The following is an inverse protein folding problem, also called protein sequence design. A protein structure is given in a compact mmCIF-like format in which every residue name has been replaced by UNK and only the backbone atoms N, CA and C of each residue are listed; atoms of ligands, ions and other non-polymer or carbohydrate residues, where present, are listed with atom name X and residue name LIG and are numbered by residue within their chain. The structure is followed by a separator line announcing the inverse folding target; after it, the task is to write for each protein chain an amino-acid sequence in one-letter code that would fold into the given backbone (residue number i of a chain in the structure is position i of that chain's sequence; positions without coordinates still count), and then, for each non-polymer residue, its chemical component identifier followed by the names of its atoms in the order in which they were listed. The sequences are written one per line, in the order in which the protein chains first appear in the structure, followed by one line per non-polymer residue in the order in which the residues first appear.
data_IF_921915707877
#
_entry.id   IF_921915707877
#
_cell.length_a   1.000
_cell.length_b   1.000
_cell.length_c   1.000
_cell.angle_alpha   90.00
_cell.angle_beta   90.00
_cell.angle_gamma   90.00
#
_symmetry.space_group_name_H-M   'P 1'
#
loop_
_entity.id
_entity.type
_entity.pdbx_description
1 polymer ?
#
# COMPACT_ATOMS: atom_id res chain seq x y z
N UNK A 1 5.97 11.38 -14.78
CA UNK A 1 5.63 11.76 -13.36
C UNK A 1 4.75 13.22 -13.58
N UNK A 2 3.42 13.12 -12.99
CA UNK A 2 2.51 13.64 -13.09
C UNK A 2 2.03 14.30 -11.74
N UNK A 3 2.98 15.29 -11.37
CA UNK A 3 3.19 15.58 -9.55
C UNK A 3 3.62 17.05 -9.56
N UNK A 4 2.78 17.37 -8.51
CA UNK A 4 2.78 19.17 -8.58
C UNK A 4 4.57 19.28 -8.20
N UNK A 5 5.03 18.42 -7.33
CA UNK A 5 6.45 18.83 -6.80
C UNK A 5 7.00 17.07 -7.18
N UNK A 6 8.02 16.90 -8.14
CA UNK A 6 8.19 15.56 -8.29
C UNK A 6 9.36 15.34 -7.27
N UNK A 7 10.32 16.51 -7.18
CA UNK A 7 11.52 15.81 -6.47
C UNK A 7 11.29 15.46 -5.06
N UNK A 8 10.11 15.99 -4.46
CA UNK A 8 9.54 15.11 -3.19
C UNK A 8 8.64 13.87 -3.34
N UNK A 9 8.94 13.00 -3.99
CA UNK A 9 8.17 11.54 -4.56
C UNK A 9 9.37 10.61 -3.77
N UNK A 10 9.01 9.75 -2.76
CA UNK A 10 9.61 8.84 -2.36
C UNK A 10 10.34 8.10 -3.60
N UNK A 11 11.83 8.06 -3.57
CA UNK A 11 12.28 6.87 -4.49
C UNK A 11 11.65 5.80 -4.45
N UNK A 12 11.18 4.95 -3.08
CA UNK A 12 10.72 3.94 -2.83
C UNK A 12 9.48 3.44 -3.80
N UNK A 13 8.31 4.49 -3.86
CA UNK A 13 7.30 4.46 -4.28
C UNK A 13 6.94 4.72 -5.78
N UNK A 14 8.41 5.58 -6.32
CA UNK A 14 8.63 5.44 -7.62
C UNK A 14 8.99 3.83 -7.98
N UNK A 15 10.24 3.21 -7.40
CA UNK A 15 10.71 2.15 -7.79
C UNK A 15 9.75 1.24 -8.14
N UNK A 16 8.73 1.17 -6.54
CA UNK A 16 7.60 0.62 -6.76
C UNK A 16 6.72 0.50 -7.93
N UNK A 17 6.35 1.68 -8.75
CA UNK A 17 5.78 1.99 -9.42
C UNK A 17 6.16 1.49 -10.96
N UNK A 18 7.59 1.65 -11.04
CA UNK A 18 8.53 1.50 -12.21
C UNK A 18 8.13 -0.35 -12.28
N UNK A 19 8.46 -0.92 -11.42
CA UNK A 19 8.24 -2.22 -11.21
C UNK A 19 7.18 -2.76 -11.49
N UNK A 20 5.58 -2.13 -10.74
CA UNK A 20 4.68 -2.72 -11.30
C UNK A 20 3.93 -2.42 -13.25
N UNK A 21 4.30 -0.97 -13.68
CA UNK A 21 4.43 -0.98 -14.88
C UNK A 21 5.13 -1.85 -15.87
N UNK A 22 6.13 -2.05 -15.58
CA UNK A 22 6.72 -3.19 -16.78
C UNK A 22 6.58 -4.83 -16.07
N UNK A 23 5.85 -5.02 -14.93
CA UNK A 23 5.12 -5.65 -14.30
C UNK A 23 3.98 -7.16 -15.78
N UNK A 24 4.91 -8.59 -16.16
CA UNK A 24 4.49 -8.99 -17.56
C UNK A 24 2.70 -8.84 -17.32
N UNK A 25 2.32 -9.48 -16.03
CA UNK A 25 0.80 -9.47 -15.54
C UNK A 25 -0.17 -8.24 -15.55
N UNK A 26 0.99 -7.32 -15.85
CA UNK A 26 0.37 -5.99 -15.91
C UNK A 26 -0.53 -5.60 -16.82
N UNK A 27 -1.97 -4.88 -17.12
CA UNK A 27 -3.03 -4.78 -17.78
C UNK A 27 -2.76 -3.55 -18.24
N UNK A 28 -4.07 -2.61 -18.41
CA UNK A 28 -3.26 -1.38 -19.13
C UNK A 28 -2.75 -0.18 -18.04
N UNK A 29 -3.59 -0.40 -16.70
CA UNK A 29 -2.89 0.88 -15.89
C UNK A 29 -2.64 0.04 -14.44
N UNK A 30 -1.90 0.26 -13.28
CA UNK A 30 -1.10 -0.61 -12.00
C UNK A 30 -1.62 0.49 -11.26
N UNK A 31 -2.19 0.23 -9.70
CA UNK A 31 -2.21 0.22 -8.40
C UNK A 31 -1.70 -0.16 -7.74
N UNK A 32 -0.48 0.46 -6.68
CA UNK A 32 0.33 -0.22 -5.59
C UNK A 32 0.27 0.32 -4.57
N UNK A 33 -0.52 -0.69 -4.01
CA UNK A 33 -0.53 -0.58 -1.77
C UNK A 33 0.38 -0.92 -1.70
N UNK A 34 1.35 -0.20 -0.97
CA UNK A 34 2.76 -0.70 -0.30
C UNK A 34 2.16 -0.53 0.89
N UNK A 35 2.44 -1.34 2.00
CA UNK A 35 1.93 -1.71 3.43
C UNK A 35 3.40 -1.82 4.09
N UNK A 36 4.07 -0.61 4.65
CA UNK A 36 5.09 -0.42 5.07
C UNK A 36 4.81 0.03 6.26
N UNK A 37 6.27 1.15 6.36
CA UNK A 37 5.71 1.90 7.82
C UNK A 37 4.60 3.18 7.71
N UNK A 38 4.62 3.65 6.73
CA UNK A 38 3.52 4.04 6.13
C UNK A 38 2.72 3.34 4.92
N UNK A 39 1.36 3.01 4.84
CA UNK A 39 0.76 2.69 4.01
C UNK A 39 0.33 3.53 3.13
N UNK A 40 1.16 3.21 1.66
CA UNK A 40 0.90 3.96 0.09
C UNK A 40 -0.21 3.63 -0.37
N UNK A 41 -0.66 4.27 -1.39
CA UNK A 41 -1.61 3.49 -2.46
C UNK A 41 -1.38 4.25 -3.27
N UNK A 42 -0.40 3.98 -4.62
CA UNK A 42 0.06 4.85 -5.57
C UNK A 42 -0.28 3.97 -7.10
N UNK A 43 -0.90 5.34 -8.30
CA UNK A 43 -1.35 5.35 -9.13
C UNK A 43 -0.30 5.32 -10.57
N UNK A 44 -0.33 4.71 -11.69
CA UNK A 44 0.45 4.82 -12.85
C UNK A 44 -0.78 4.34 -13.77
N UNK A 45 -0.77 4.94 -15.23
CA UNK A 45 -1.42 5.33 -15.95
C UNK A 45 -0.95 4.07 -17.12
N UNK A 46 -1.49 4.03 -18.24
CA UNK A 46 -1.68 3.06 -19.47
C UNK A 46 -0.57 3.35 -20.23
N UNK A 47 0.22 4.81 -19.52
CA UNK A 47 1.32 5.35 -20.36
C UNK A 47 2.68 4.94 -19.99
N UNK A 48 2.24 4.94 -18.66
CA UNK A 48 3.49 4.44 -17.02
C UNK A 48 3.71 6.01 -16.47
N UNK A 49 2.76 6.59 -16.47
CA UNK A 49 2.96 7.98 -15.98
C UNK A 49 2.37 7.81 -14.54
N UNK A 50 3.44 8.43 -13.50
CA UNK A 50 3.08 8.23 -12.11
C UNK A 50 2.19 9.06 -11.72
N UNK A 51 0.86 9.04 -11.16
CA UNK A 51 -0.03 9.89 -10.96
C UNK A 51 0.03 10.11 -9.95
N UNK A 52 0.65 10.31 -8.79
CA UNK A 52 0.30 9.80 -7.04
C UNK A 52 -0.22 8.96 -6.76
N UNK A 53 -1.11 9.70 -5.46
CA UNK A 53 -1.91 8.66 -4.66
C UNK A 53 -2.37 9.02 -2.87
N UNK A 54 -2.40 8.01 -1.81
CA UNK A 54 -2.67 8.45 -0.95
C UNK A 54 -1.81 7.74 -0.09
N UNK A 55 -1.77 8.66 1.08
CA UNK A 55 0.12 8.45 2.44
C UNK A 55 -1.55 8.21 3.59
N UNK A 56 -1.17 7.08 4.21
CA UNK A 56 -1.77 6.78 5.43
C UNK A 56 -0.80 5.84 6.37
N UNK A 57 -0.93 6.04 8.15
CA UNK A 57 -0.07 5.35 8.64
C UNK A 57 -0.43 3.99 8.00
N UNK A 58 1.08 3.50 8.53
CA UNK A 58 0.84 2.04 8.41
C UNK A 58 0.30 1.16 9.57
N UNK A 59 0.52 -0.14 9.50
CA UNK A 59 -0.10 -0.75 10.98
C UNK A 59 0.44 -0.22 12.31
N UNK A 60 1.72 -0.22 12.48
CA UNK A 60 2.50 -0.35 13.71
C UNK A 60 2.54 1.53 13.76
N UNK A 61 2.50 2.17 12.93
CA UNK A 61 2.15 3.64 12.90
C UNK A 61 0.98 4.40 13.59
N UNK A 62 0.22 3.66 12.74
CA UNK A 62 -1.30 3.89 13.39
C UNK A 62 -1.64 3.16 15.07
N UNK A 63 -0.82 2.10 15.28
CA UNK A 63 -1.13 1.50 16.60
C UNK A 63 -0.61 2.74 17.48
N UNK A 64 0.69 3.17 17.11
CA UNK A 64 1.66 4.39 18.20
C UNK A 64 1.01 5.43 18.25
N UNK A 65 0.51 5.91 17.13
CA UNK A 65 0.06 7.45 17.26
C UNK A 65 -1.71 6.92 18.44
N UNK A 66 -2.32 6.26 18.27
CA UNK A 66 -3.21 6.14 19.29
C UNK A 66 -2.59 5.68 20.62
N UNK A 67 -1.75 5.07 20.97
CA UNK A 67 -0.96 4.96 22.40
C UNK A 67 -0.55 6.38 22.88
N UNK A 68 0.09 7.06 21.98
CA UNK A 68 1.02 8.19 22.61
C UNK A 68 -0.36 9.69 22.30
N UNK A 69 -1.16 9.12 21.27
CA UNK A 69 -2.13 10.45 21.27
C UNK A 69 -3.18 10.40 22.14
N UNK A 70 -3.05 9.51 22.96
CA UNK A 70 -4.82 9.51 24.00
C UNK A 70 -4.17 8.96 24.98
N UNK A 71 -4.67 9.02 26.46
CA UNK A 71 -4.22 8.74 27.71
C UNK A 71 -4.35 7.57 28.20
N UNK A 72 -5.57 6.87 27.53
CA UNK A 72 -6.18 5.50 27.78
C UNK A 72 -5.86 4.28 27.02
N UNK A 73 -5.76 4.45 25.87
CA UNK A 73 -5.18 3.43 24.70
C UNK A 73 -4.08 2.53 25.29
N UNK A 74 -3.96 1.77 25.34
CA UNK A 74 -2.58 0.95 25.86
C UNK A 74 -1.76 0.81 24.34
N UNK A 75 -0.34 0.85 24.40
CA UNK A 75 0.46 0.32 23.34
C UNK A 75 0.54 -1.27 23.59
N UNK A 76 -0.09 -1.65 22.07
CA UNK A 76 0.08 -3.35 21.77
C UNK A 76 0.84 -3.72 20.39
N UNK A 77 0.80 -4.79 20.18
CA UNK A 77 1.71 -5.60 19.25
C UNK A 77 0.05 -5.77 18.58
N UNK A 78 0.68 -5.98 16.92
CA UNK A 78 -0.07 -6.34 15.89
C UNK A 78 -0.24 -8.20 16.63
N UNK A 79 -1.78 -8.86 16.16
CA UNK A 79 -1.58 -10.05 15.91
C UNK A 79 -2.51 -10.12 15.12
N UNK A 80 -2.58 -11.06 13.72
CA UNK A 80 -2.85 -11.34 12.56
C UNK A 80 -4.47 -12.14 13.03
N UNK A 81 -4.35 -12.95 14.44
CA UNK A 81 -5.62 -14.00 14.56
C UNK A 81 -6.89 -13.10 15.44
N UNK A 82 -6.81 -11.37 15.15
CA UNK A 82 -7.33 -10.76 15.78
C UNK A 82 -8.95 -10.33 15.05
N UNK A 83 -9.90 -10.41 16.36
CA UNK A 83 -11.44 -10.69 15.29
C UNK A 83 -11.88 -9.65 15.06
N UNK A 84 -12.61 -9.59 14.66
CA UNK A 84 -12.97 -8.25 13.18
C UNK A 84 -13.89 -6.99 14.19
N UNK A 85 -14.65 -8.01 15.26
CA UNK A 85 -15.34 -7.63 16.38
C UNK A 85 -14.28 -7.06 17.64
N UNK A 86 -13.88 -6.77 18.22
CA UNK A 86 -13.13 -6.74 19.39
C UNK A 86 -13.83 -6.52 20.44
N UNK A 87 -13.91 -7.27 21.54
CA UNK A 87 -14.74 -7.38 22.76
C UNK A 87 -13.82 -7.15 24.05
N UNK A 88 -12.64 -6.19 23.65
CA UNK A 88 -12.17 -5.78 24.69
C UNK A 88 -10.73 -4.38 24.02
N UNK A 89 -10.59 -3.24 24.63
CA UNK A 89 -10.37 -2.05 23.79
C UNK A 89 -8.74 -2.60 23.03
N UNK A 90 -7.63 -3.40 23.28
CA UNK A 90 -6.41 -4.09 22.81
C UNK A 90 -7.32 -4.65 21.48
N UNK A 91 -8.47 -5.47 21.67
CA UNK A 91 -8.68 -6.35 20.52
C UNK A 91 -9.48 -5.57 19.17
N UNK A 92 -9.83 -3.88 19.55
CA UNK A 92 -10.49 -3.49 18.96
C UNK A 92 -9.69 -2.30 18.63
N UNK A 93 -8.50 -2.44 18.95
CA UNK A 93 -7.31 -1.73 18.69
C UNK A 93 -6.80 -2.30 17.44
N UNK A 94 -6.29 -3.81 17.87
CA UNK A 94 -5.76 -5.01 16.55
C UNK A 94 -6.79 -4.74 15.38
N UNK A 95 -8.12 -4.60 15.66
CA UNK A 95 -9.24 -4.93 14.70
C UNK A 95 -9.29 -3.34 13.91
N UNK A 96 -9.19 -2.24 14.62
CA UNK A 96 -9.25 -0.79 13.51
C UNK A 96 -7.99 -1.29 12.58
N UNK A 97 -6.43 -1.75 13.26
CA UNK A 97 -5.31 -1.79 12.36
C UNK A 97 -5.66 -2.50 11.14
N UNK A 98 -5.96 -3.91 11.72
CA UNK A 98 -5.72 -5.14 10.62
C UNK A 98 -6.92 -4.44 9.57
N UNK A 99 -8.25 -4.91 9.83
CA UNK A 99 -9.19 -4.72 9.12
C UNK A 99 -9.53 -2.97 8.55
N UNK A 100 -9.34 -2.09 9.29
CA UNK A 100 -9.72 -0.55 8.70
C UNK A 100 -8.34 -0.54 7.72
N UNK A 101 -7.38 -1.28 7.64
CA UNK A 101 -6.37 -0.95 6.69
C UNK A 101 -6.37 -1.90 5.69
N UNK A 102 -7.21 -2.97 5.44
CA UNK A 102 -7.65 -3.46 4.58
C UNK A 102 -8.95 -3.00 3.68
N UNK A 103 -9.83 -2.45 4.49
CA UNK A 103 -10.90 -1.80 4.21
C UNK A 103 -10.88 -0.51 3.32
N UNK A 104 -9.30 -0.07 3.84
CA UNK A 104 -8.75 1.36 3.08
C UNK A 104 -7.99 1.62 1.65
N UNK A 105 -6.93 -0.11 1.64
CA UNK A 105 -6.91 -0.08 0.64
C UNK A 105 -8.07 -0.77 -0.61
N UNK A 106 -8.93 -1.60 0.32
CA UNK A 106 -9.77 -2.07 -1.42
C UNK A 106 -10.37 -0.64 -1.58
N UNK A 107 -10.87 0.06 -0.61
CA UNK A 107 -12.04 1.33 -0.79
C UNK A 107 -11.09 2.41 -1.60
N UNK A 108 -9.79 2.58 -1.23
CA UNK A 108 -9.20 3.62 -2.36
C UNK A 108 -8.95 3.07 -3.41
N UNK A 109 -8.21 1.69 -3.73
CA UNK A 109 -7.78 0.76 -4.96
C UNK A 109 -9.12 1.05 -6.06
N UNK A 110 -10.41 0.59 -5.65
CA UNK A 110 -11.46 0.35 -6.05
C UNK A 110 -11.94 1.90 -6.63
N UNK A 111 -11.74 3.10 -5.90
CA UNK A 111 -11.85 4.66 -6.22
C UNK A 111 -11.11 5.07 -7.47
N UNK A 112 -9.52 5.12 -7.37
CA UNK A 112 -8.47 4.91 -7.92
C UNK A 112 -8.65 4.17 -9.28
N UNK A 113 -9.62 3.19 -9.31
CA UNK A 113 -9.52 2.34 -10.80
C UNK A 113 -10.88 2.78 -11.10
N UNK A 114 -11.88 3.33 -10.91
CA UNK A 114 -13.24 4.43 -11.40
C UNK A 114 -12.39 5.15 -12.33
N UNK A 115 -11.64 5.90 -11.19
CA UNK A 115 -10.63 7.39 -12.16
C UNK A 115 -10.08 6.86 -13.01
N UNK A 116 -8.55 6.12 -12.90
CA UNK A 116 -8.10 5.67 -14.29
C UNK A 116 -9.39 4.74 -15.65
N UNK A 117 -10.54 4.62 -15.21
CA UNK A 117 -11.42 4.44 -16.59
C UNK A 117 -11.36 2.92 -17.21
N UNK A 118 -10.13 2.27 -16.95
CA UNK A 118 -10.09 0.76 -17.34
C UNK A 118 -9.23 0.25 -16.85
N UNK A 119 -8.88 -1.10 -17.34
CA UNK A 119 -8.13 -2.74 -16.84
C UNK A 119 -7.35 -2.14 -16.02
N UNK A 120 -7.08 -2.20 -14.60
CA UNK A 120 -5.97 -2.17 -13.80
C UNK A 120 -5.72 -3.71 -13.26
N UNK A 121 -4.63 -2.83 -13.03
CA UNK A 121 -3.81 -4.32 -12.09
C UNK A 121 -3.62 -3.99 -10.58
N UNK A 122 -3.86 -4.82 -9.41
CA UNK A 122 -3.27 -3.94 -8.21
C UNK A 122 -2.82 -4.95 -7.91
N UNK A 123 -1.68 -4.29 -7.12
CA UNK A 123 -0.01 -4.92 -6.69
C UNK A 123 -0.58 -4.52 -4.91
N UNK A 124 -0.11 -5.55 -4.13
CA UNK A 124 0.28 -5.47 -3.15
C UNK A 124 1.69 -5.81 -2.41
N UNK A 125 2.32 -4.78 -1.96
CA UNK A 125 3.52 -5.19 -1.41
C UNK A 125 4.04 -4.35 -0.12
N UNK A 126 5.10 -4.32 0.61
CA UNK A 126 5.92 -4.37 1.76
C UNK A 126 5.72 -5.26 2.86
N UNK A 127 6.09 -4.86 3.48
CA UNK A 127 6.49 -6.11 5.18
C UNK A 127 5.47 -6.46 5.87
N UNK A 128 4.12 -5.70 6.03
CA UNK A 128 2.92 -5.88 6.34
C UNK A 128 1.97 -7.25 5.44
N UNK A 129 2.40 -6.79 3.77
CA UNK A 129 1.69 -7.36 2.45
C UNK A 129 1.10 -8.81 3.31
N UNK A 130 2.27 -9.78 3.86
CA UNK A 130 1.44 -11.40 4.65
C UNK A 130 -0.07 -11.45 5.48
N UNK A 131 0.59 -10.48 5.91
CA UNK A 131 -0.72 -10.38 7.22
C UNK A 131 -1.76 -9.51 6.50
N UNK A 132 -2.06 -8.48 5.77
CA UNK A 132 -2.78 -8.03 5.14
C UNK A 132 -3.54 -8.68 3.86
N UNK A 133 -3.01 -9.41 3.09
CA UNK A 133 -3.03 -10.13 1.79
C UNK A 133 -4.53 -11.48 2.31
N UNK A 134 -4.35 -11.92 3.49
CA UNK A 134 -5.94 -12.73 3.16
C UNK A 134 -7.13 -11.73 3.63
N UNK A 135 -6.68 -10.86 4.05
CA UNK A 135 -8.01 -10.03 4.30
C UNK A 135 -8.19 -8.77 3.26
N UNK A 136 -8.09 -8.88 2.16
CA UNK A 136 -8.09 -7.91 1.09
C UNK A 136 -8.64 -8.10 0.13
N UNK A 137 -9.75 -8.42 -0.68
CA UNK A 137 -10.29 -8.56 -2.09
C UNK A 137 -9.91 -7.90 -3.06
N UNK A 138 -9.50 -8.32 -4.06
CA UNK A 138 -9.16 -7.57 -5.33
C UNK A 138 -7.94 -7.33 -5.44
N UNK A 139 -6.88 -7.65 -4.63
CA UNK A 139 -5.32 -7.78 -4.98
C UNK A 139 -5.10 -8.74 -6.11
N UNK A 140 -4.72 -8.56 -6.94
CA UNK A 140 -4.06 -9.38 -8.56
C UNK A 140 -2.58 -9.91 -8.17
N UNK A 141 -2.00 -9.16 -7.79
CA UNK A 141 -0.60 -9.63 -7.21
C UNK A 141 -0.06 -9.46 -6.07
N UNK A 142 0.61 -10.22 -5.20
CA UNK A 142 1.17 -9.22 -4.22
C UNK A 142 2.76 -9.90 -4.09
N UNK A 143 3.48 -9.19 -4.13
CA UNK A 143 5.33 -9.00 -4.71
C UNK A 143 5.96 -8.14 -2.81
N UNK A 144 6.09 -8.77 -2.18
CA UNK A 144 7.12 -7.96 -1.42
C UNK A 144 8.60 -7.33 -1.62
N UNK A 145 9.12 -7.93 -2.64
CA UNK A 145 10.25 -7.60 -3.04
C UNK A 145 9.88 -6.48 -4.40
N UNK A 146 8.64 -6.04 -4.49
CA UNK A 146 8.29 -5.16 -5.80
C UNK A 146 9.10 -4.00 -5.81
N UNK A 147 9.38 -3.13 -4.70
CA UNK A 147 10.55 -2.01 -4.79
C UNK A 147 11.65 -2.75 -5.01
N UNK A 148 12.48 -3.61 -4.85
CA UNK A 148 13.79 -4.08 -5.17
C UNK A 148 14.04 -4.31 -6.80
N UNK A 149 12.70 -4.61 -7.08
CA UNK A 149 12.33 -4.74 -8.69
C UNK A 149 12.37 -3.74 -9.47
N UNK A 150 11.81 -2.13 -8.45
CA UNK A 150 12.03 -1.05 -9.58
C UNK A 150 13.48 -0.68 -9.55
N UNK A 151 13.87 -1.06 -8.53
CA UNK A 151 15.70 0.03 -7.74
C UNK A 151 16.36 -0.96 -9.20
N UNK A 152 16.38 -2.70 -9.42
CA UNK A 152 16.89 -3.22 -10.14
C UNK A 152 16.89 -2.82 -11.47
N UNK A 153 15.50 -2.37 -11.92
CA UNK A 153 15.79 -2.04 -12.98
C UNK A 153 16.13 -0.48 -13.64
N UNK A 154 15.75 0.01 -12.64
CA UNK A 154 16.39 1.62 -12.55
C UNK A 154 18.33 1.35 -12.72
N UNK A 155 18.50 0.62 -12.01
CA UNK A 155 20.37 0.08 -11.88
C UNK A 155 20.65 -0.10 -13.23
N UNK A 156 19.82 -0.93 -13.75
CA UNK A 156 20.02 -1.38 -14.93
C UNK A 156 20.15 -0.80 -16.39
N UNK A 157 19.00 0.63 -16.31
CA UNK A 157 18.99 1.57 -17.38
C UNK A 157 20.43 2.41 -17.30
N UNK A 158 20.92 2.22 -16.10
CA UNK A 158 21.99 3.37 -15.78
C UNK A 158 22.97 2.92 -16.44
N UNK A 159 23.22 1.60 -16.23
CA UNK A 159 24.63 0.65 -16.70
C UNK A 159 24.23 0.63 -18.02
N UNK A 160 23.76 0.67 -18.79
CA UNK A 160 23.32 0.09 -20.08
C UNK A 160 23.31 1.21 -21.36
#
# INVERSE_FOLDING_TARGET
IDYDDPDRVGVDRLAAAAAAYHHPAKRQAAIIADAGTALTIDAVDAKGTFLGGAIAPGLKLGLQALSTGTSLLPQIEIDAAAPLLGKTTAAGLRSGALYGSAALIEGLCARIAAELGGPTTVFLTGGDCPILQPLIAGVDICDTALVLRGLALAYNRYTS
#
